data_IF_572707961359
#
_entry.id   IF_572707961359
#
_cell.length_a   1.000
_cell.length_b   1.000
_cell.length_c   1.000
_cell.angle_alpha   90.00
_cell.angle_beta   90.00
_cell.angle_gamma   90.00
#
_symmetry.space_group_name_H-M   'P 1'
#
loop_
_entity.id
_entity.type
_entity.pdbx_description
1 polymer ?
#
# COMPACT_ATOMS: atom_id res chain seq x y z
N UNK A 1 -13.01 -11.98 -11.11
CA UNK A 1 -12.51 -11.75 -9.98
C UNK A 1 -12.08 -10.23 -9.43
N UNK A 2 -11.79 -10.12 -8.42
CA UNK A 2 -11.38 -8.74 -7.70
C UNK A 2 -9.83 -8.89 -6.63
N UNK A 3 -9.49 -7.77 -6.73
CA UNK A 3 -7.91 -8.25 -6.00
C UNK A 3 -8.23 -7.38 -4.92
N UNK A 4 -7.38 -7.20 -3.21
CA UNK A 4 -7.60 -6.34 -2.65
C UNK A 4 -6.47 -6.85 -1.78
N UNK A 5 -6.14 -5.50 -1.88
CA UNK A 5 -4.52 -5.20 -0.75
C UNK A 5 -5.34 -4.75 0.79
N UNK A 6 -4.67 -5.78 1.24
CA UNK A 6 -5.02 -5.43 2.97
C UNK A 6 -3.82 -5.03 4.11
N UNK A 7 -4.07 -3.93 5.18
CA UNK A 7 -3.17 -3.78 5.91
C UNK A 7 -3.69 -4.45 7.31
N UNK A 8 -3.26 -5.19 7.79
CA UNK A 8 -2.98 -6.40 8.97
C UNK A 8 -2.18 -6.18 10.51
N UNK A 9 -2.84 -5.14 11.09
CA UNK A 9 -2.35 -4.76 12.61
C UNK A 9 -3.15 -4.31 13.75
N UNK A 10 -3.18 -4.59 14.55
CA UNK A 10 -3.60 -3.84 15.88
C UNK A 10 -2.87 -2.25 16.48
N UNK A 11 -3.97 -1.80 16.69
CA UNK A 11 -3.30 -0.37 17.41
C UNK A 11 -4.18 -0.16 18.78
N UNK A 12 -3.34 0.71 19.90
CA UNK A 12 -4.44 1.05 21.30
C UNK A 12 -4.97 2.07 20.65
N UNK A 13 -5.98 2.33 20.77
CA UNK A 13 -7.06 3.91 20.76
C UNK A 13 -7.14 4.18 22.05
N UNK A 14 -7.04 5.59 22.24
CA UNK A 14 -7.53 6.38 23.62
C UNK A 14 -8.57 7.34 23.23
N UNK A 15 -9.79 7.19 23.20
CA UNK A 15 -10.65 8.47 23.10
C UNK A 15 -10.08 9.47 23.88
N UNK A 16 -10.82 10.87 22.70
CA UNK A 16 -10.66 12.00 23.66
C UNK A 16 -11.79 12.08 24.37
N UNK A 17 -12.28 12.69 25.18
CA UNK A 17 -13.29 12.94 26.17
C UNK A 17 -13.34 14.35 26.29
N UNK A 18 -12.48 15.17 25.18
CA UNK A 18 -13.10 16.61 25.66
C UNK A 18 -14.20 16.79 25.53
N UNK A 19 -14.78 18.36 25.05
CA UNK A 19 -16.18 18.55 24.61
C UNK A 19 -16.27 18.75 22.64
N UNK A 20 -16.81 18.46 22.07
CA UNK A 20 -16.89 18.13 20.54
C UNK A 20 -17.17 19.65 20.06
N UNK A 21 -15.60 20.13 19.49
CA UNK A 21 -15.82 21.69 18.99
C UNK A 21 -16.28 21.76 17.36
N UNK A 22 -16.98 22.32 16.44
CA UNK A 22 -17.42 21.81 15.63
C UNK A 22 -16.39 22.40 14.36
N UNK A 23 -15.86 21.96 13.34
CA UNK A 23 -15.03 22.20 12.37
C UNK A 23 -13.53 21.49 13.03
N UNK A 24 -13.61 20.76 14.04
CA UNK A 24 -12.66 20.24 14.36
C UNK A 24 -12.56 18.20 14.50
N UNK A 25 -11.86 18.12 13.99
CA UNK A 25 -11.80 16.21 13.97
C UNK A 25 -11.26 15.81 15.42
N UNK A 26 -12.06 15.29 16.35
CA UNK A 26 -11.94 14.94 17.58
C UNK A 26 -11.74 13.32 17.52
N UNK A 27 -11.15 13.05 17.28
CA UNK A 27 -11.00 11.08 17.23
C UNK A 27 -10.04 9.86 18.48
N UNK A 28 -9.55 10.87 19.33
CA UNK A 28 -8.64 10.84 20.37
C UNK A 28 -7.12 10.10 19.59
N UNK A 29 -6.34 9.66 20.59
CA UNK A 29 -5.05 9.65 20.35
C UNK A 29 -4.43 7.72 19.60
N UNK A 30 -4.12 7.63 19.12
CA UNK A 30 -3.47 6.08 18.35
C UNK A 30 -2.03 6.03 19.24
N UNK A 31 -2.65 5.41 20.22
CA UNK A 31 -0.94 4.59 21.18
C UNK A 31 -0.10 3.65 20.20
N UNK A 32 -0.05 3.03 20.92
CA UNK A 32 1.27 1.82 20.87
C UNK A 32 0.57 0.80 19.34
N UNK A 33 1.19 0.38 18.20
CA UNK A 33 0.90 -0.41 17.45
C UNK A 33 1.47 -1.94 17.32
N UNK A 34 1.41 -3.13 17.42
CA UNK A 34 1.99 -4.08 17.00
C UNK A 34 2.46 -3.94 15.52
N UNK A 35 3.25 -5.13 15.17
CA UNK A 35 3.76 -5.30 13.69
C UNK A 35 2.33 -4.94 12.54
N UNK A 36 2.59 -4.28 11.82
CA UNK A 36 1.81 -4.28 10.53
C UNK A 36 2.46 -5.46 9.61
N UNK A 37 1.33 -5.98 9.06
CA UNK A 37 1.56 -7.20 7.45
C UNK A 37 0.49 -6.50 6.33
N UNK A 38 0.21 -7.55 5.54
CA UNK A 38 -0.20 -6.32 4.46
C UNK A 38 -0.88 -8.43 4.07
N UNK A 39 -1.69 -8.68 3.02
CA UNK A 39 -2.25 -9.41 2.19
C UNK A 39 -2.64 -8.94 0.59
N UNK A 40 -2.28 -10.26 -0.50
CA UNK A 40 -2.99 -9.88 -1.34
C UNK A 40 -4.24 -10.73 -1.89
N UNK A 41 -5.47 -10.39 -1.97
CA UNK A 41 -6.51 -11.37 -1.98
C UNK A 41 -6.86 -11.47 -3.32
N UNK A 42 -7.31 -12.40 -3.50
CA UNK A 42 -8.34 -13.00 -5.01
C UNK A 42 -9.27 -13.43 -4.54
N UNK A 43 -10.41 -12.67 -4.92
CA UNK A 43 -11.64 -12.94 -4.72
C UNK A 43 -12.56 -13.02 -5.66
N UNK A 44 -13.65 -14.00 -5.92
CA UNK A 44 -14.28 -14.59 -6.56
C UNK A 44 -15.83 -14.01 -6.09
N UNK A 45 -16.18 -12.56 -7.33
CA UNK A 45 -17.00 -11.82 -7.31
C UNK A 45 -18.52 -11.85 -7.35
N UNK A 46 -18.59 -13.11 -7.67
CA UNK A 46 -20.19 -13.82 -7.63
C UNK A 46 -20.34 -14.56 -5.93
N UNK A 47 -19.57 -15.08 -5.28
CA UNK A 47 -19.30 -15.44 -4.05
C UNK A 47 -18.99 -14.65 -3.24
N UNK A 48 -18.20 -13.78 -3.07
CA UNK A 48 -17.08 -13.13 -2.39
C UNK A 48 -16.59 -14.23 -1.59
N UNK A 49 -16.42 -15.30 -1.70
CA UNK A 49 -14.87 -16.21 -1.75
C UNK A 49 -13.56 -15.69 -1.72
N UNK A 50 -13.28 -16.16 -0.67
CA UNK A 50 -11.28 -16.21 -0.90
C UNK A 50 -11.22 -17.25 -1.68
N UNK A 51 -10.56 -16.81 -2.75
CA UNK A 51 -9.96 -18.23 -4.02
C UNK A 51 -8.69 -18.46 -3.18
N UNK A 52 -7.71 -16.86 -3.25
CA UNK A 52 -6.28 -17.10 -3.13
C UNK A 52 -6.08 -15.73 -2.12
N UNK A 53 -4.67 -16.22 -1.33
CA UNK A 53 -4.52 -15.21 -0.58
C UNK A 53 -2.99 -15.30 -1.05
N UNK A 54 -1.70 -14.59 -1.01
CA UNK A 54 -0.81 -14.58 -0.46
C UNK A 54 -0.28 -13.57 0.61
N UNK A 55 0.08 -13.59 1.77
CA UNK A 55 0.97 -12.96 2.82
C UNK A 55 2.23 -12.02 2.43
N UNK A 56 1.92 -10.86 2.72
CA UNK A 56 2.96 -10.26 2.55
C UNK A 56 3.70 -9.26 3.76
N UNK A 57 5.24 -9.24 3.99
CA UNK A 57 5.65 -8.93 4.69
C UNK A 57 5.45 -7.63 5.39
N UNK A 58 5.43 -6.46 4.66
CA UNK A 58 4.73 -5.45 5.14
C UNK A 58 3.23 -4.94 4.32
N UNK A 59 3.08 -3.98 4.65
CA UNK A 59 1.36 -3.30 4.17
C UNK A 59 1.47 -2.73 2.73
N UNK A 60 0.90 -3.24 2.14
CA UNK A 60 0.22 -2.84 0.97
C UNK A 60 -0.55 -1.41 0.78
N UNK A 61 -0.02 0.00 0.60
CA UNK A 61 -0.78 0.79 0.66
C UNK A 61 -0.77 1.34 -0.89
N UNK A 62 -0.68 0.69 -2.00
CA UNK A 62 -0.45 1.04 -3.34
C UNK A 62 -1.86 0.55 -4.01
N UNK A 63 -2.89 -0.63 -3.52
CA UNK A 63 -3.49 -1.09 -3.76
C UNK A 63 -2.92 -2.16 -5.25
N UNK A 64 -4.17 -2.74 -5.99
CA UNK A 64 -3.61 -3.61 -7.04
C UNK A 64 -4.51 -2.80 -8.22
N UNK A 65 -3.46 -3.26 -9.09
CA UNK A 65 -3.69 -3.03 -11.11
C UNK A 65 -4.10 -4.79 -11.57
N UNK A 66 -4.62 -4.36 -12.14
CA UNK A 66 -4.77 -5.83 -13.26
C UNK A 66 -5.09 -5.38 -14.30
N UNK A 67 -4.53 -6.45 -15.27
CA UNK A 67 -4.38 -6.00 -16.97
C UNK A 67 -5.29 -7.09 -17.59
N UNK A 68 -5.37 -6.70 -18.81
CA UNK A 68 -5.74 -8.00 -19.74
C UNK A 68 -4.61 -9.06 -20.19
N UNK A 69 -3.53 -8.93 -19.59
CA UNK A 69 -2.44 -9.97 -20.10
C UNK A 69 -2.30 -10.58 -18.90
N UNK A 70 -3.01 -10.64 -18.05
CA UNK A 70 -3.19 -12.33 -16.60
C UNK A 70 -2.34 -11.74 -15.69
N UNK A 71 -1.70 -10.48 -15.59
CA UNK A 71 -1.09 -9.91 -14.40
C UNK A 71 -1.79 -9.13 -13.41
N UNK A 72 -1.50 -9.38 -12.24
CA UNK A 72 -1.81 -8.29 -10.82
C UNK A 72 -0.48 -7.97 -10.63
N UNK A 73 -0.57 -6.30 -10.05
CA UNK A 73 0.37 -5.41 -9.79
C UNK A 73 0.10 -5.16 -9.21
N UNK A 74 0.82 -4.97 -7.88
CA UNK A 74 0.81 -4.11 -6.13
C UNK A 74 2.14 -3.70 -5.88
N UNK A 75 2.29 -2.78 -4.69
CA UNK A 75 3.60 -1.91 -4.42
C UNK A 75 3.37 -1.80 -2.55
N UNK A 76 4.63 -2.84 -1.95
CA UNK A 76 4.54 -2.40 -0.20
C UNK A 76 5.18 -0.93 -0.08
N UNK A 77 4.93 -0.81 1.41
CA UNK A 77 5.61 0.42 1.95
C UNK A 77 6.97 0.32 2.00
N UNK A 78 7.66 -0.57 1.79
CA UNK A 78 8.90 -0.68 1.49
C UNK A 78 9.62 -0.43 0.31
N UNK A 79 8.85 0.03 -0.34
CA UNK A 79 9.29 0.30 -2.05
C UNK A 79 9.96 -0.47 -2.88
N UNK A 80 8.89 -1.90 -2.47
CA UNK A 80 9.12 -2.99 -3.33
C UNK A 80 7.84 -3.35 -4.65
N UNK A 81 7.47 -3.13 -5.56
CA UNK A 81 6.89 -3.54 -6.14
C UNK A 81 6.67 -5.12 -7.06
N UNK A 82 5.92 -5.47 -6.93
CA UNK A 82 5.39 -6.95 -7.43
C UNK A 82 4.53 -6.89 -8.23
N UNK A 83 4.42 -8.49 -8.53
CA UNK A 83 3.58 -8.59 -10.45
C UNK A 83 3.55 -10.14 -9.87
N UNK A 84 2.16 -10.28 -10.20
CA UNK A 84 1.76 -11.35 -10.03
C UNK A 84 1.12 -12.26 -10.99
N UNK A 85 0.96 -13.52 -11.43
CA UNK A 85 -0.19 -14.42 -12.33
C UNK A 85 -1.40 -14.08 -11.95
N UNK A 86 -2.65 -13.42 -12.82
CA UNK A 86 -3.72 -13.22 -12.47
C UNK A 86 -4.81 -14.47 -11.63
N UNK A 87 -4.32 -15.78 -12.18
CA UNK A 87 -5.32 -16.90 -11.92
C UNK A 87 -4.26 -17.53 -10.81
N UNK A 88 -3.24 -17.69 -10.04
CA UNK A 88 -2.82 -18.50 -9.51
C UNK A 88 -1.80 -17.15 -8.13
N UNK A 89 -2.04 -16.13 -8.39
CA UNK A 89 -1.16 -15.32 -7.88
C UNK A 89 0.34 -16.28 -7.23
N UNK A 90 0.78 -16.66 -8.08
CA UNK A 90 2.66 -16.97 -8.65
C UNK A 90 2.59 -15.63 -8.74
N UNK A 91 4.26 -15.04 -7.56
CA UNK A 91 4.69 -14.01 -7.96
C UNK A 91 5.71 -14.23 -9.22
N UNK A 92 5.55 -13.42 -10.50
CA UNK A 92 6.03 -13.72 -11.62
C UNK A 92 7.52 -12.58 -11.86
N UNK A 93 7.45 -11.30 -11.21
CA UNK A 93 8.30 -10.78 -10.97
C UNK A 93 8.46 -9.52 -9.28
N UNK A 94 9.78 -9.56 -9.23
CA UNK A 94 9.64 -7.87 -8.27
C UNK A 94 10.71 -7.04 -7.98
N UNK A 95 10.86 -5.90 -8.24
CA UNK A 95 12.19 -4.70 -7.84
C UNK A 95 11.67 -4.21 -6.47
N UNK A 96 12.86 -3.71 -5.81
CA UNK A 96 12.86 -2.57 -4.83
C UNK A 96 12.90 -1.63 -5.18
N UNK A 97 13.07 -0.46 -5.39
CA UNK A 97 12.94 0.93 -5.55
C UNK A 97 13.74 2.20 -4.27
N UNK A 98 13.48 1.55 -3.11
CA UNK A 98 14.27 2.30 -2.26
C UNK A 98 13.49 3.18 -1.48
N UNK A 99 11.85 3.43 -2.55
CA UNK A 99 10.92 4.49 -2.22
C UNK A 99 9.47 4.13 -1.73
N UNK A 100 9.01 4.84 -0.82
CA UNK A 100 7.89 4.06 -0.53
C UNK A 100 6.59 4.06 -1.63
N UNK A 101 5.68 3.46 -1.40
CA UNK A 101 4.61 3.61 -2.49
C UNK A 101 3.26 4.00 -1.67
N UNK A 102 2.31 4.85 -1.81
CA UNK A 102 0.72 5.19 -1.63
C UNK A 102 0.18 5.45 -2.81
N UNK A 103 0.63 5.24 -4.02
CA UNK A 103 -0.58 5.42 -4.98
C UNK A 103 -0.73 4.27 -5.94
N UNK A 104 -1.86 4.24 -6.38
CA UNK A 104 -2.12 2.90 -6.86
C UNK A 104 -1.43 3.06 -8.45
N UNK A 105 -0.99 1.82 -8.72
CA UNK A 105 -0.29 1.84 -10.18
C UNK A 105 -1.49 1.64 -11.17
N UNK A 106 -0.77 2.40 -12.51
CA UNK A 106 -1.99 2.44 -13.73
C UNK A 106 -0.94 2.41 -14.57
N UNK A 107 -1.95 1.18 -15.73
CA UNK A 107 -1.19 0.86 -16.81
C UNK A 107 -1.85 2.10 -17.67
N UNK A 108 -1.32 2.74 -18.86
CA UNK A 108 -1.31 2.82 -20.20
C UNK A 108 -0.56 2.56 -21.53
N UNK A 109 -0.67 2.85 -22.92
CA UNK A 109 0.24 2.40 -24.14
C UNK A 109 0.97 3.62 -25.00
N UNK A 110 1.53 3.56 -25.50
CA UNK A 110 2.45 4.19 -26.32
C UNK A 110 3.05 3.65 -27.72
N UNK A 111 2.28 4.01 -28.51
CA UNK A 111 2.58 3.15 -29.80
C UNK A 111 2.36 1.51 -29.82
N UNK A 112 1.67 1.29 -29.35
CA UNK A 112 1.20 -0.29 -28.91
C UNK A 112 2.29 -0.93 -28.11
N UNK A 113 3.24 -0.50 -27.34
CA UNK A 113 3.71 -1.24 -26.10
C UNK A 113 3.04 -0.38 -25.11
N UNK A 114 2.66 -1.63 -24.06
CA UNK A 114 2.10 -1.27 -22.68
C UNK A 114 3.00 -1.19 -21.24
N UNK A 115 2.86 0.29 -20.47
CA UNK A 115 3.43 0.56 -19.69
C UNK A 115 2.68 0.20 -18.27
N UNK A 116 3.28 0.11 -17.53
CA UNK A 116 2.96 0.40 -15.97
C UNK A 116 3.11 1.31 -15.26
N UNK A 117 3.15 2.26 -14.46
CA UNK A 117 3.49 3.57 -13.75
C UNK A 117 2.47 3.90 -12.38
N UNK A 118 3.73 4.00 -11.84
CA UNK A 118 3.58 3.99 -10.43
C UNK A 118 4.12 4.85 -9.45
N UNK A 119 3.46 6.15 -8.67
CA UNK A 119 4.31 7.50 -7.94
C UNK A 119 4.48 6.29 -6.30
N UNK A 120 6.03 6.88 -6.24
CA UNK A 120 6.49 6.90 -5.20
C UNK A 120 6.68 7.91 -4.29
N UNK A 121 6.54 7.93 -2.85
CA UNK A 121 6.92 9.40 -2.02
C UNK A 121 6.06 9.39 -0.92
N UNK A 122 6.53 9.72 0.17
CA UNK A 122 5.78 9.97 1.55
C UNK A 122 4.11 11.14 1.21
N UNK A 123 3.37 10.58 1.51
CA UNK A 123 2.31 11.30 1.35
C UNK A 123 1.59 12.14 2.41
N UNK A 124 1.97 13.66 1.95
CA UNK A 124 1.37 14.32 2.87
C UNK A 124 -0.02 14.31 3.56
N UNK A 125 -0.40 14.54 4.94
CA UNK A 125 -1.56 14.94 5.41
C UNK A 125 -2.89 15.92 4.67
N UNK A 126 -2.31 15.92 3.31
CA UNK A 126 -3.18 16.84 2.69
C UNK A 126 -2.80 18.36 3.15
N UNK A 127 -2.09 18.55 3.84
CA UNK A 127 -1.93 20.15 4.47
C UNK A 127 -0.51 20.44 4.10
N UNK A 128 0.54 19.42 3.91
CA UNK A 128 2.02 19.77 3.69
C UNK A 128 2.47 19.58 5.18
N UNK A 129 2.27 19.24 6.12
CA UNK A 129 2.45 18.65 7.37
C UNK A 129 3.27 17.44 7.19
N UNK A 130 4.41 17.36 8.37
CA UNK A 130 4.88 15.66 8.13
C UNK A 130 4.04 14.92 8.97
N UNK A 131 3.72 13.88 8.74
CA UNK A 131 2.87 13.06 9.19
C UNK A 131 3.44 13.10 10.61
N UNK A 132 1.99 12.66 11.47
CA UNK A 132 2.22 13.05 12.85
C UNK A 132 3.02 11.81 13.81
N UNK A 133 3.65 12.38 14.68
CA UNK A 133 4.55 11.44 15.25
C UNK A 133 4.18 10.04 15.42
N UNK A 134 3.06 9.69 14.96
CA UNK A 134 2.44 8.63 15.51
C UNK A 134 2.78 7.48 14.29
N UNK A 135 2.39 7.95 13.33
CA UNK A 135 2.62 7.39 12.14
C UNK A 135 4.22 6.64 11.89
N UNK A 136 5.13 7.85 12.24
CA UNK A 136 6.35 7.52 12.07
C UNK A 136 6.83 6.20 13.04
N UNK A 137 6.28 6.38 14.37
CA UNK A 137 6.30 5.06 15.24
C UNK A 137 5.60 3.71 14.73
N UNK A 138 4.86 4.11 13.71
CA UNK A 138 4.42 2.58 13.39
C UNK A 138 5.23 1.94 12.31
N UNK A 139 5.53 2.85 11.45
CA UNK A 139 7.16 2.63 10.49
C UNK A 139 8.55 2.11 11.31
N UNK A 140 8.66 3.02 12.45
CA UNK A 140 10.16 2.80 13.12
C UNK A 140 10.05 1.78 14.17
N UNK A 141 9.19 0.79 14.48
CA UNK A 141 8.94 -0.36 14.77
C UNK A 141 9.43 -1.66 14.28
N UNK A 142 9.58 -1.51 12.95
CA UNK A 142 10.03 -2.40 11.62
C UNK A 142 11.78 -1.60 11.42
N UNK A 143 12.40 -2.39 11.98
CA UNK A 143 14.02 -2.09 12.10
C UNK A 143 14.52 -1.94 10.81
N UNK A 144 13.92 -2.62 9.70
CA UNK A 144 14.07 -2.79 8.28
C UNK A 144 13.50 -1.58 7.33
N UNK A 145 12.49 -1.10 7.90
CA UNK A 145 11.79 -0.29 7.21
C UNK A 145 12.43 1.04 7.41
N UNK A 146 13.86 0.98 7.33
CA UNK A 146 14.22 2.25 7.05
C UNK A 146 14.15 3.09 5.94
N UNK A 147 13.77 3.78 6.11
CA UNK A 147 12.66 4.91 5.19
C UNK A 147 14.13 5.33 4.65
N UNK A 148 13.98 4.87 3.71
CA UNK A 148 15.31 6.10 2.74
C UNK A 148 14.90 6.77 2.30
N UNK A 149 15.23 7.98 2.75
CA UNK A 149 14.33 9.42 1.70
C UNK A 149 12.94 8.70 1.13
N UNK A 150 12.38 10.61 1.24
CA UNK A 150 11.16 10.57 0.49
C UNK A 150 11.26 11.20 -1.06
N UNK A 151 11.74 10.34 -2.12
CA UNK A 151 12.15 10.65 -2.70
C UNK A 151 10.51 10.50 -3.81
N UNK A 152 10.22 11.43 -4.06
CA UNK A 152 8.47 11.86 -5.06
C UNK A 152 8.85 11.16 -5.83
N UNK A 153 8.75 10.04 -7.33
CA UNK A 153 9.44 9.92 -7.96
C UNK A 153 7.74 8.95 -8.92
N UNK A 154 8.06 9.45 -10.48
CA UNK A 154 7.01 8.15 -10.83
C UNK A 154 8.17 7.48 -11.65
N UNK A 155 7.70 6.35 -11.31
CA UNK A 155 8.17 4.90 -12.01
C UNK A 155 7.74 4.31 -12.96
N UNK A 156 7.96 4.14 -14.09
CA UNK A 156 7.48 3.53 -15.50
C UNK A 156 8.31 2.35 -15.79
N UNK A 157 7.70 1.31 -15.70
CA UNK A 157 7.75 -0.29 -16.24
C UNK A 157 7.44 -0.14 -17.63
N UNK A 158 8.28 -0.76 -18.76
CA UNK A 158 7.87 -1.39 -20.05
C UNK A 158 7.58 -2.79 -19.60
N UNK A 159 6.02 -3.09 -20.36
CA UNK A 159 5.93 -4.75 -20.39
C UNK A 159 5.91 -5.69 -21.81
#
# INVERSE_FOLDING_TARGET
>A
MLYFSTQEGCSQLTPDTSAHVIGRFTGGAAGESGPITGSLLAIDQSSGEVKKRVDLPYPDAAGALTTAGGIVVTAMIDGTVLVYDDQTLDELWRINVGSRFNAAPITYAVDGRQYIAIASGLCCDGRGAPLPRNSRGRVARTPELRLQGNATMVWVFGL
#
